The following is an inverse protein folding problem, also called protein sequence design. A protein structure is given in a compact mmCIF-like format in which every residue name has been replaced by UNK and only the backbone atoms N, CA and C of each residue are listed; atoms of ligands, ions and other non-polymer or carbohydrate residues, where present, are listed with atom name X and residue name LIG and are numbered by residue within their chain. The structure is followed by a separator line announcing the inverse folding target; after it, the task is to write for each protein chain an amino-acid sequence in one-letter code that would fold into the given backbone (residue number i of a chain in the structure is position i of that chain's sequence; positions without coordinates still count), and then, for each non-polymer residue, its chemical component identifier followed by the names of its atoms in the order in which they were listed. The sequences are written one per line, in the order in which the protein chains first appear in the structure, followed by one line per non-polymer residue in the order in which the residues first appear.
data_IF_543381573913
#
_entry.id   IF_543381573913
#
_cell.length_a   1.000
_cell.length_b   1.000
_cell.length_c   1.000
_cell.angle_alpha   90.00
_cell.angle_beta   90.00
_cell.angle_gamma   90.00
#
_symmetry.space_group_name_H-M   'P 1'
#
loop_
_entity.id
_entity.type
_entity.pdbx_description
1 polymer ?
#
# COMPACT_ATOMS: atom_id res chain seq x y z
N UNK A 1 0.09 -15.74 11.48
CA UNK A 1 -0.48 -14.44 10.99
C UNK A 1 -0.32 -14.59 9.58
N UNK A 2 -0.68 -14.24 8.63
CA UNK A 2 -0.49 -13.50 7.47
C UNK A 2 0.22 -12.10 7.26
N UNK A 3 1.12 -12.25 6.71
CA UNK A 3 2.04 -10.99 6.27
C UNK A 3 2.12 -10.73 4.93
N UNK A 4 1.22 -9.58 4.50
CA UNK A 4 0.78 -9.19 2.84
C UNK A 4 2.96 -8.24 2.63
N UNK A 5 2.65 -7.48 3.36
CA UNK A 5 4.50 -6.73 2.44
C UNK A 5 5.72 -7.78 3.31
N UNK A 6 6.66 -7.08 2.26
CA UNK A 6 8.01 -7.89 2.16
C UNK A 6 8.83 -7.58 3.42
N UNK A 7 9.51 -8.28 3.86
CA UNK A 7 10.27 -8.77 5.28
C UNK A 7 11.31 -10.02 4.93
N UNK A 8 12.27 -9.43 6.08
CA UNK A 8 13.13 -10.76 5.87
C UNK A 8 12.46 -12.33 6.22
N UNK A 9 11.31 -12.03 6.87
CA UNK A 9 10.60 -13.31 7.25
C UNK A 9 9.52 -13.64 5.53
N UNK A 10 9.39 -12.81 4.78
CA UNK A 10 8.88 -13.10 3.86
C UNK A 10 9.07 -11.89 2.07
N UNK A 11 10.80 -12.43 2.22
CA UNK A 11 10.87 -12.11 1.04
C UNK A 11 10.09 -11.45 -0.27
N UNK A 12 8.90 -12.21 -0.23
CA UNK A 12 8.11 -12.32 -2.11
C UNK A 12 6.83 -11.47 -1.56
N UNK A 13 7.46 -10.79 -0.15
CA UNK A 13 5.89 -9.87 0.07
C UNK A 13 5.92 -8.64 -1.08
N UNK A 14 4.60 -7.63 -0.34
CA UNK A 14 4.75 -7.05 -1.59
C UNK A 14 5.65 -5.61 -0.59
N UNK A 15 5.98 -4.74 -1.63
CA UNK A 15 6.31 -3.40 -1.05
C UNK A 15 5.28 -2.24 -0.30
N UNK A 16 5.07 -1.75 0.03
CA UNK A 16 4.10 -1.49 0.62
C UNK A 16 3.39 -0.08 -0.32
N UNK A 17 4.54 0.62 -0.56
CA UNK A 17 3.89 1.35 -2.00
C UNK A 17 3.45 0.64 -3.00
N UNK A 18 3.76 -0.79 -3.49
CA UNK A 18 2.95 -1.16 -4.78
C UNK A 18 1.76 -1.73 -4.35
N UNK A 19 1.47 -2.22 -2.81
CA UNK A 19 0.43 -2.61 -2.26
C UNK A 19 -1.15 -1.45 -2.24
N UNK A 20 -0.47 -0.85 -2.40
CA UNK A 20 -1.60 0.38 -1.70
C UNK A 20 -2.16 1.06 -3.30
N UNK A 21 -1.22 0.83 -4.22
CA UNK A 21 -1.11 1.39 -5.73
C UNK A 21 -2.39 0.40 -6.01
N UNK A 22 -1.96 -0.90 -5.87
CA UNK A 22 -3.02 -1.85 -6.31
C UNK A 22 -4.41 -2.14 -5.48
N UNK A 23 -4.47 -1.55 -4.55
CA UNK A 23 -5.70 -1.28 -3.73
C UNK A 23 -6.46 -0.24 -4.20
N UNK A 24 -5.88 1.18 -4.52
CA UNK A 24 -6.07 2.23 -4.89
C UNK A 24 -6.94 2.80 -6.54
N UNK A 25 -6.23 1.12 -7.31
CA UNK A 25 -6.93 0.82 -8.89
C UNK A 25 -7.79 0.34 -8.00
N UNK A 26 -7.77 -1.13 -7.56
CA UNK A 26 -8.80 -1.34 -7.35
C UNK A 26 -10.87 -0.68 -6.72
N UNK A 27 -9.91 0.15 -5.83
CA UNK A 27 -10.87 1.37 -5.45
C UNK A 27 -11.44 1.70 -6.82
N UNK A 28 -10.93 2.20 -7.56
CA UNK A 28 -11.09 3.09 -8.65
C UNK A 28 -12.14 2.05 -9.74
N UNK A 29 -11.67 0.91 -9.83
CA UNK A 29 -12.55 -0.09 -10.62
C UNK A 29 -13.83 -0.35 -10.16
N UNK A 30 -13.69 -0.41 -8.27
CA UNK A 30 -15.68 -0.28 -8.12
C UNK A 30 -16.02 1.04 -8.12
N UNK A 31 -15.47 1.86 -8.13
CA UNK A 31 -16.05 3.40 -8.27
C UNK A 31 -17.04 3.38 -9.64
N UNK A 32 -16.22 2.73 -11.16
CA UNK A 32 -16.50 2.70 -12.20
C UNK A 32 -17.64 1.47 -12.18
N UNK A 33 -18.30 0.59 -11.86
CA UNK A 33 -18.59 -0.36 -11.56
C UNK A 33 -19.90 0.20 -11.08
N UNK A 34 -20.47 1.07 -9.98
CA UNK A 34 -21.57 1.55 -9.46
C UNK A 34 -21.62 2.96 -9.90
N UNK A 35 -20.80 3.50 -11.02
CA UNK A 35 -21.15 5.01 -11.54
C UNK A 35 -22.36 4.69 -12.78
N UNK A 36 -23.02 5.54 -12.07
CA UNK A 36 -24.26 5.86 -13.23
C UNK A 36 -25.47 4.98 -12.30
N UNK A 37 -25.45 4.63 -10.80
CA UNK A 37 -26.06 3.64 -10.21
C UNK A 37 -26.61 5.63 -8.89
N UNK A 38 -28.06 5.94 -8.90
CA UNK A 38 -28.09 6.86 -8.57
C UNK A 38 -29.20 6.51 -7.50
N UNK A 39 -28.81 5.52 -7.09
CA UNK A 39 -30.07 5.00 -5.36
C UNK A 39 -28.96 6.06 -4.46
N UNK A 40 -29.80 6.59 -3.40
CA UNK A 40 -28.83 6.96 -2.31
C UNK A 40 -27.60 6.54 -1.75
N UNK A 41 -28.21 5.35 -1.30
CA UNK A 41 -26.97 4.41 -0.77
C UNK A 41 -25.64 3.91 -1.88
N UNK A 42 -25.60 4.04 -3.01
CA UNK A 42 -24.64 3.88 -4.19
C UNK A 42 -23.57 5.59 -3.77
N UNK A 43 -25.13 6.41 -3.49
CA UNK A 43 -24.05 7.82 -3.89
C UNK A 43 -23.30 8.28 -2.76
N UNK A 44 -23.94 7.66 -1.49
CA UNK A 44 -22.98 7.66 -0.27
C UNK A 44 -21.59 6.78 -0.48
N UNK A 45 -21.97 5.26 -1.08
CA UNK A 45 -20.60 4.51 -0.57
C UNK A 45 -19.89 5.26 -1.88
N UNK A 46 -20.30 5.79 -3.28
CA UNK A 46 -19.32 6.65 -3.86
C UNK A 46 -18.58 7.74 -3.20
N UNK A 47 -19.47 8.58 -2.36
CA UNK A 47 -18.34 9.50 -1.62
C UNK A 47 -17.53 8.97 -0.68
N UNK A 48 -17.76 7.78 -0.03
CA UNK A 48 -16.79 7.54 0.94
C UNK A 48 -15.62 6.94 -0.22
N UNK A 49 -15.90 5.96 -0.72
CA UNK A 49 -14.82 5.89 -2.13
C UNK A 49 -13.54 7.36 -2.47
N UNK A 50 -14.09 8.30 -2.82
CA UNK A 50 -13.63 8.99 -2.97
C UNK A 50 -12.64 9.62 -2.14
N UNK A 51 -13.13 9.39 -0.92
CA UNK A 51 -12.12 10.20 -0.04
C UNK A 51 -11.34 9.06 0.54
N UNK A 52 -11.80 7.50 0.50
CA UNK A 52 -10.94 6.08 0.29
C UNK A 52 -9.76 6.65 -0.77
N UNK A 53 -9.60 7.02 -1.65
CA UNK A 53 -9.07 7.18 -2.43
C UNK A 53 -7.66 8.74 -2.59
N UNK A 54 -8.44 9.34 -1.62
CA UNK A 54 -7.74 10.46 -1.33
C UNK A 54 -6.81 9.94 -0.39
N UNK A 55 -7.11 9.47 0.46
CA UNK A 55 -6.18 8.67 1.96
C UNK A 55 -5.56 7.90 1.45
N UNK A 56 -5.95 6.56 0.29
CA UNK A 56 -4.80 6.21 0.06
C UNK A 56 -3.20 7.00 -1.14
N UNK A 57 -3.87 7.74 -1.63
CA UNK A 57 -2.59 8.84 -2.38
C UNK A 57 -2.00 9.46 -1.31
N UNK A 58 -2.43 9.87 -0.50
CA UNK A 58 -1.83 10.22 0.43
C UNK A 58 -1.03 9.39 1.47
N UNK A 59 -1.00 8.06 1.72
CA UNK A 59 -0.50 6.96 2.22
C UNK A 59 0.56 6.48 1.05
N UNK A 60 0.50 6.33 0.01
CA UNK A 60 1.42 6.58 -0.93
C UNK A 60 2.08 7.37 -1.12
N UNK A 61 1.88 8.85 -0.71
CA UNK A 61 3.24 9.86 -0.88
C UNK A 61 4.55 9.34 0.23
N UNK A 62 3.17 8.95 1.27
CA UNK A 62 4.47 8.88 2.35
C UNK A 62 4.91 7.31 2.23
N UNK A 63 4.77 6.50 2.06
CA UNK A 63 5.18 5.35 1.53
C UNK A 63 6.50 5.60 0.82
N UNK A 64 6.39 6.51 -0.16
CA UNK A 64 7.71 6.36 -1.19
C UNK A 64 8.26 6.98 -0.38
N UNK A 65 8.01 8.44 0.39
CA UNK A 65 9.01 8.87 0.95
C UNK A 65 9.67 8.23 2.11
N UNK A 66 9.21 7.60 2.82
CA UNK A 66 9.79 6.36 3.42
C UNK A 66 11.22 5.47 2.61
N UNK A 67 10.64 4.91 1.64
CA UNK A 67 11.05 4.11 0.83
C UNK A 67 12.45 5.26 0.12
N UNK A 68 12.46 6.62 0.09
CA UNK A 68 13.07 7.33 -0.29
C UNK A 68 14.46 7.38 0.62
N UNK A 69 13.81 7.95 1.94
CA UNK A 69 14.88 8.16 3.40
C UNK A 69 15.69 6.51 3.18
N UNK A 70 15.13 5.54 3.07
CA UNK A 70 15.80 4.62 3.64
C UNK A 70 17.04 4.33 2.72
N UNK A 71 16.37 4.26 1.33
CA UNK A 71 17.06 3.81 0.36
C UNK A 71 18.91 5.19 0.35
N UNK A 72 18.51 6.31 0.78
CA UNK A 72 19.83 7.29 1.11
C UNK A 72 20.51 7.44 1.83
N UNK A 73 19.64 6.78 3.16
CA UNK A 73 20.12 6.81 4.30
C UNK A 73 21.26 5.24 4.42
N UNK A 74 20.92 3.80 3.63
CA UNK A 74 21.55 2.67 3.82
C UNK A 74 21.75 1.64 2.67
N UNK A 75 21.01 2.56 1.85
CA UNK A 75 21.51 2.04 0.73
C UNK A 75 19.65 1.16 0.07
N UNK A 76 20.15 -0.02 -0.68
CA UNK A 76 18.68 -0.51 -1.09
C UNK A 76 18.31 -1.31 -0.57
N UNK A 77 17.03 -1.94 -0.11
CA UNK A 77 17.02 -3.02 0.23
C UNK A 77 17.58 -4.37 0.14
N UNK A 78 17.77 -4.90 0.95
CA UNK A 78 17.36 -6.59 0.55
C UNK A 78 16.75 -7.55 0.74
N UNK A 79 15.59 -7.22 1.25
CA UNK A 79 14.97 -7.59 1.81
C UNK A 79 14.13 -9.29 0.50
N UNK A 80 14.14 -8.64 -0.78
CA UNK A 80 13.47 -9.63 -1.81
C UNK A 80 14.64 -10.39 -1.35
N UNK A 81 16.14 -10.72 -1.34
CA UNK A 81 17.11 -11.55 -1.07
C UNK A 81 16.55 -12.51 0.74
N UNK A 82 16.21 -11.94 1.51
CA UNK A 82 16.30 -12.21 2.56
C UNK A 82 17.02 -11.56 3.76
N UNK A 83 17.56 -10.29 2.73
CA UNK A 83 18.56 -9.87 3.78
C UNK A 83 17.96 -8.96 4.83
N UNK A 84 18.62 -8.58 5.94
CA UNK A 84 17.89 -7.82 7.23
C UNK A 84 17.19 -7.14 7.47
N UNK A 85 16.23 -6.69 8.20
CA UNK A 85 15.70 -4.82 7.53
C UNK A 85 16.93 -3.74 7.73
N UNK A 86 16.99 -2.82 7.10
CA UNK A 86 17.39 -1.55 7.46
C UNK A 86 17.45 -1.05 8.52
N UNK A 87 16.52 -1.08 8.85
CA UNK A 87 16.05 -0.53 10.28
C UNK A 87 15.06 -1.21 11.18
N UNK A 88 15.08 -1.10 12.86
CA UNK A 88 13.86 -1.88 13.15
C UNK A 88 14.72 -3.60 13.84
N UNK A 89 13.81 -4.56 13.94
CA UNK A 89 14.37 -6.00 14.80
C UNK A 89 13.96 -6.38 13.26
N UNK A 90 15.11 -7.55 13.28
CA UNK A 90 14.60 -8.91 12.64
C UNK A 90 13.44 -9.08 12.80
N UNK A 91 12.44 -9.64 12.33
CA UNK A 91 10.82 -10.32 11.86
C UNK A 91 11.28 -11.38 12.57
N UNK A 92 10.79 -11.82 13.98
CA UNK A 92 10.35 -12.23 15.13
C UNK A 92 9.24 -13.72 14.17
N UNK A 93 8.42 -13.26 13.12
CA UNK A 93 7.25 -14.12 13.31
C UNK A 93 7.50 -15.44 13.01
#
# INVERSE_FOLDING_TARGET
MTHFLRSDKKPEGHKLEDLLVQLRADIIHRCDVIAGDTRPEALQVMANNMKILCHLSDAITLALDSTRILDRSFGPSQAAQGGPPRIGKTDAA
#
